data_IF_320521417148
#
_entry.id   IF_320521417148
#
_cell.length_a   1.000
_cell.length_b   1.000
_cell.length_c   1.000
_cell.angle_alpha   90.00
_cell.angle_beta   90.00
_cell.angle_gamma   90.00
#
_symmetry.space_group_name_H-M   'P 1'
#
loop_
_entity.id
_entity.type
_entity.pdbx_description
1 polymer ?
#
# COMPACT_ATOMS: atom_id res chain seq x y z
N UNK A 1 -1.53 19.44 13.91
CA UNK A 1 -1.67 18.41 14.47
C UNK A 1 -1.77 16.67 13.95
N UNK A 2 -1.91 17.23 12.20
CA UNK A 2 -1.59 15.98 11.40
C UNK A 2 -0.35 15.20 10.89
N UNK A 3 0.56 16.79 11.21
CA UNK A 3 1.87 15.79 11.08
C UNK A 3 2.61 15.00 11.97
N UNK A 4 2.02 14.31 13.32
CA UNK A 4 2.70 13.47 14.02
C UNK A 4 2.29 12.45 13.54
N UNK A 5 0.76 12.02 13.15
CA UNK A 5 0.52 10.78 13.02
C UNK A 5 0.66 10.08 11.27
N UNK A 6 1.15 11.13 10.66
CA UNK A 6 1.12 11.02 9.59
C UNK A 6 2.59 10.28 9.39
N UNK A 7 3.80 11.14 9.98
CA UNK A 7 4.75 10.56 10.54
C UNK A 7 5.06 9.00 10.97
N UNK A 8 3.95 8.69 11.89
CA UNK A 8 3.82 7.35 12.86
C UNK A 8 3.76 6.12 11.42
N UNK A 9 2.55 6.64 10.99
CA UNK A 9 1.93 5.89 9.62
C UNK A 9 2.65 6.02 8.16
N UNK A 10 3.81 6.32 7.91
CA UNK A 10 4.54 6.79 6.99
C UNK A 10 5.75 5.69 7.71
N UNK A 11 5.67 6.18 8.61
CA UNK A 11 7.00 4.57 9.30
C UNK A 11 6.65 3.56 9.85
N UNK A 12 5.58 3.54 9.77
CA UNK A 12 4.48 2.29 9.69
C UNK A 12 4.84 1.60 8.17
N UNK A 13 4.08 1.88 7.38
CA UNK A 13 4.16 1.43 6.11
C UNK A 13 6.05 0.88 5.45
N UNK A 14 6.86 1.74 5.81
CA UNK A 14 8.19 1.66 5.62
C UNK A 14 9.38 0.37 6.37
N UNK A 15 8.71 0.84 7.60
CA UNK A 15 9.20 -0.51 8.31
C UNK A 15 9.44 -1.72 8.84
N UNK A 16 7.47 -1.68 9.02
CA UNK A 16 6.74 -2.75 9.28
C UNK A 16 6.02 -3.39 8.24
N UNK A 17 5.48 -2.63 7.97
CA UNK A 17 4.40 -3.20 7.03
C UNK A 17 4.79 -3.85 5.27
N UNK A 18 5.05 -5.02 5.47
CA UNK A 18 5.16 -5.87 3.95
C UNK A 18 4.46 -6.12 3.25
N UNK A 19 3.06 -5.75 2.99
CA UNK A 19 2.30 -6.39 2.08
C UNK A 19 0.85 -5.24 2.61
N UNK A 20 0.25 -5.20 1.42
CA UNK A 20 -1.02 -4.11 1.19
C UNK A 20 -1.78 -5.45 0.63
N UNK A 21 -3.58 -5.08 1.30
CA UNK A 21 -4.49 -5.39 0.37
C UNK A 21 -4.94 -4.21 -1.02
N UNK A 22 -4.67 -4.63 -1.95
CA UNK A 22 -5.05 -4.23 -3.18
C UNK A 22 -6.18 -4.82 -3.69
N UNK A 23 -7.36 -3.80 -3.37
CA UNK A 23 -8.86 -3.99 -3.94
C UNK A 23 -9.10 -2.76 -5.28
N UNK A 24 -9.60 -4.05 -5.94
CA UNK A 24 -10.09 -3.29 -7.32
C UNK A 24 -10.72 -3.69 -7.46
N UNK A 25 -12.20 -3.38 -8.42
CA UNK A 25 -13.26 -3.78 -8.86
C UNK A 25 -13.28 -4.41 -10.01
N UNK A 26 -13.92 -5.21 -10.13
CA UNK A 26 -14.26 -6.01 -11.46
C UNK A 26 -15.69 -5.35 -12.58
N UNK A 27 -15.32 -5.93 -13.75
CA UNK A 27 -16.59 -5.27 -14.51
C UNK A 27 -17.80 -5.14 -14.20
N UNK A 28 -18.66 -6.55 -13.65
CA UNK A 28 -19.57 -6.61 -12.79
C UNK A 28 -19.88 -5.64 -12.00
N UNK A 29 -19.08 -4.76 -11.05
CA UNK A 29 -18.77 -4.17 -10.02
C UNK A 29 -18.26 -4.84 -9.18
N UNK A 30 -17.69 -6.08 -9.09
CA UNK A 30 -17.57 -6.88 -7.38
C UNK A 30 -16.08 -6.53 -6.95
N UNK A 31 -15.95 -6.11 -5.73
CA UNK A 31 -14.57 -5.60 -5.19
C UNK A 31 -13.95 -6.86 -4.92
N UNK A 32 -12.62 -6.84 -5.45
CA UNK A 32 -12.00 -8.25 -5.11
C UNK A 32 -10.76 -7.53 -4.45
N UNK A 33 -10.37 -8.49 -3.19
CA UNK A 33 -8.78 -7.74 -2.33
C UNK A 33 -7.79 -8.91 -3.25
N UNK A 34 -6.21 -8.35 -3.25
CA UNK A 34 -5.28 -9.04 -3.50
C UNK A 34 -4.37 -8.83 -3.00
N UNK A 35 -3.25 -9.26 -1.85
CA UNK A 35 -2.32 -8.98 -1.40
C UNK A 35 -1.19 -9.07 -2.61
N UNK A 36 -0.39 -8.23 -2.05
CA UNK A 36 0.63 -7.14 -3.01
C UNK A 36 2.08 -6.45 -2.61
N UNK A 37 3.26 -6.57 -2.40
CA UNK A 37 3.87 -5.52 -1.99
C UNK A 37 3.70 -4.54 -3.05
N UNK A 38 3.72 -3.50 -2.42
CA UNK A 38 3.75 -1.75 -2.67
C UNK A 38 4.72 -0.93 -1.77
N UNK A 39 5.04 -0.06 -2.35
CA UNK A 39 6.18 0.66 -1.81
C UNK A 39 5.58 1.94 -1.74
N UNK A 40 5.62 2.71 -0.59
CA UNK A 40 5.11 3.94 -0.47
C UNK A 40 5.87 4.88 -0.44
N UNK A 41 5.83 6.13 -1.57
CA UNK A 41 6.85 7.05 -1.41
C UNK A 41 6.51 8.52 -0.39
N UNK A 42 7.38 9.46 -0.28
CA UNK A 42 7.13 10.41 0.57
C UNK A 42 5.95 11.00 0.58
N UNK A 43 5.46 11.23 -0.82
CA UNK A 43 4.06 12.23 -1.33
C UNK A 43 2.92 11.37 -0.89
N UNK A 44 2.80 10.08 -0.26
CA UNK A 44 1.81 9.16 -0.04
C UNK A 44 1.56 7.93 -1.68
N UNK A 45 2.29 8.65 -2.86
CA UNK A 45 2.05 7.40 -4.11
C UNK A 45 2.64 6.27 -3.84
N UNK A 46 2.25 5.33 -4.36
CA UNK A 46 2.74 4.15 -4.02
C UNK A 46 2.92 3.42 -5.49
N UNK A 47 3.93 2.61 -5.64
CA UNK A 47 4.65 2.13 -6.43
C UNK A 47 4.39 0.14 -6.11
N UNK A 48 3.85 -0.34 -7.54
CA UNK A 48 3.99 -1.88 -7.20
C UNK A 48 4.44 -2.18 -8.82
N UNK A 49 4.54 -3.66 -8.72
CA UNK A 49 5.28 -4.61 -9.83
C UNK A 49 4.12 -5.65 -9.65
N UNK A 50 4.00 -6.03 -10.62
CA UNK A 50 2.53 -7.06 -10.98
C UNK A 50 2.82 -8.31 -12.02
N UNK A 51 2.54 -9.10 -12.24
CA UNK A 51 2.77 -9.54 -13.43
C UNK A 51 2.00 -9.51 -14.80
N UNK A 52 2.30 -9.65 -15.57
CA UNK A 52 1.96 -8.98 -17.44
C UNK A 52 0.19 -10.31 -17.21
N UNK A 53 0.69 -11.26 -16.93
CA UNK A 53 -0.69 -12.57 -17.01
C UNK A 53 -1.85 -12.01 -15.91
N UNK A 54 -1.63 -11.54 -14.86
CA UNK A 54 -2.66 -10.61 -13.64
C UNK A 54 -4.21 -10.29 -14.18
N UNK A 55 -5.19 -11.04 -14.43
CA UNK A 55 -6.34 -9.90 -14.27
C UNK A 55 -6.71 -8.85 -13.93
N UNK A 56 -5.81 -8.04 -12.74
CA UNK A 56 -5.86 -7.49 -11.95
C UNK A 56 -5.40 -6.15 -13.06
N UNK A 57 -4.77 -6.35 -13.79
CA UNK A 57 -3.89 -5.33 -14.69
C UNK A 57 -5.23 -4.65 -15.84
N UNK A 58 -5.74 -5.80 -16.10
CA UNK A 58 -7.24 -5.63 -17.34
C UNK A 58 -8.45 -4.62 -16.42
N UNK A 59 -8.28 -5.28 -15.25
CA UNK A 59 -9.36 -4.83 -13.74
C UNK A 59 -8.73 -3.09 -13.96
N UNK A 60 -7.77 -3.20 -13.56
CA UNK A 60 -6.84 -1.38 -13.68
C UNK A 60 -7.18 -0.51 -14.65
N UNK A 61 -6.99 -1.10 -15.52
CA UNK A 61 -7.61 -0.67 -17.16
C UNK A 61 -8.84 -0.05 -17.15
N UNK A 62 -9.45 -0.78 -16.90
CA UNK A 62 -11.06 -0.74 -16.93
C UNK A 62 -11.45 0.46 -15.95
N UNK A 63 -10.66 0.37 -14.69
CA UNK A 63 -11.80 1.19 -13.61
C UNK A 63 -10.16 1.61 -13.16
N UNK A 64 -9.64 2.14 -13.15
CA UNK A 64 -8.37 2.96 -12.58
C UNK A 64 -7.93 3.18 -10.64
N UNK A 65 -9.44 3.19 -10.58
CA UNK A 65 -9.82 3.86 -9.08
C UNK A 65 -9.55 2.48 -8.13
N UNK A 66 -8.84 2.76 -7.16
CA UNK A 66 -8.19 1.49 -6.20
C UNK A 66 -8.05 1.68 -4.89
N UNK A 67 -7.86 0.63 -3.91
CA UNK A 67 -7.51 1.25 -2.12
C UNK A 67 -6.64 0.26 -2.25
N UNK A 68 -5.31 0.72 -1.69
CA UNK A 68 -4.66 -0.17 -0.71
C UNK A 68 -4.62 -0.33 0.68
N UNK A 69 -4.60 -1.19 1.27
CA UNK A 69 -4.96 -1.17 2.66
C UNK A 69 -3.75 -2.09 3.52
N UNK A 70 -3.34 -1.70 4.21
CA UNK A 70 -1.86 -2.54 5.12
C UNK A 70 -2.68 -2.22 6.23
N UNK A 71 -2.34 -3.45 7.39
CA UNK A 71 -2.91 -4.10 8.58
C UNK A 71 -1.60 -4.48 8.95
N UNK A 72 -1.03 -3.85 10.50
CA UNK A 72 0.13 -4.08 11.19
C UNK A 72 -0.82 -4.31 12.63
N UNK A 73 0.02 -4.65 13.76
CA UNK A 73 -0.38 -4.85 15.02
C UNK A 73 -0.17 -3.71 15.45
N UNK A 74 -1.65 -3.65 17.09
CA UNK A 74 -1.57 -2.40 17.52
C UNK A 74 -0.47 -1.83 17.48
N UNK A 75 -0.21 -0.46 17.89
CA UNK A 75 0.84 0.24 18.71
C UNK A 75 1.41 0.27 19.75
N UNK A 76 2.71 0.10 19.77
CA UNK A 76 3.21 -0.04 21.33
C UNK A 76 2.42 1.12 22.09
N UNK A 77 2.06 0.37 23.41
CA UNK A 77 1.77 1.24 24.67
C UNK A 77 0.60 1.43 24.83
N UNK A 78 -0.35 1.38 23.44
CA UNK A 78 -1.91 1.78 23.03
C UNK A 78 -2.33 1.10 24.23
N UNK A 79 -3.55 1.85 24.47
CA UNK A 79 -5.09 1.14 25.58
C UNK A 79 -6.09 1.34 24.60
N UNK A 80 -7.04 0.29 24.82
CA UNK A 80 -7.99 0.26 24.26
C UNK A 80 -9.27 1.15 25.57
N UNK A 81 -9.27 2.61 24.74
CA UNK A 81 -9.71 3.97 25.52
C UNK A 81 -11.49 3.68 25.42
N UNK A 82 -11.73 2.38 24.35
CA UNK A 82 -13.13 3.02 23.56
C UNK A 82 -13.59 1.71 23.80
N UNK A 83 -13.65 0.75 24.90
CA UNK A 83 -14.23 -0.34 25.64
C UNK A 83 -15.52 -0.90 24.80
N UNK A 84 -16.61 -0.11 24.29
CA UNK A 84 -17.53 0.20 23.45
C UNK A 84 -17.67 -0.43 22.28
N UNK A 85 -16.46 0.27 21.60
CA UNK A 85 -16.47 0.07 20.20
C UNK A 85 -15.97 -1.74 19.98
N UNK A 86 -14.83 -1.82 21.01
CA UNK A 86 -13.89 -2.82 20.64
C UNK A 86 -14.56 -3.98 21.85
N UNK A 87 -14.94 -4.78 22.05
CA UNK A 87 -15.76 -5.53 23.19
C UNK A 87 -14.15 -6.44 23.22
N UNK A 88 -14.33 -7.54 24.23
CA UNK A 88 -13.28 -8.43 24.62
C UNK A 88 -11.73 -7.91 24.72
N UNK A 89 -11.49 -6.50 25.23
CA UNK A 89 -10.34 -5.89 25.62
C UNK A 89 -8.95 -5.79 24.22
N UNK A 90 -10.03 -5.74 23.12
CA UNK A 90 -9.08 -6.03 21.56
C UNK A 90 -8.19 -4.53 21.96
N UNK A 91 -6.98 -4.59 21.32
CA UNK A 91 -5.95 -3.29 20.74
C UNK A 91 -6.55 -2.89 19.19
N UNK A 92 -6.59 -1.63 18.87
CA UNK A 92 -6.78 -1.24 17.68
C UNK A 92 -5.74 -1.86 16.93
N UNK A 93 -5.74 -2.25 16.06
CA UNK A 93 -4.57 -2.71 14.63
C UNK A 93 -4.50 -1.62 14.08
N UNK A 94 -3.02 -1.13 13.84
CA UNK A 94 -2.92 -0.14 12.91
C UNK A 94 -3.41 -0.51 11.37
N UNK A 95 -4.17 0.87 10.83
CA UNK A 95 -4.48 -0.04 9.67
C UNK A 95 -4.02 1.65 9.34
N UNK A 96 -3.56 1.28 7.95
CA UNK A 96 -3.34 2.37 6.73
C UNK A 96 -4.36 2.33 5.20
N UNK A 97 -4.76 3.19 5.20
CA UNK A 97 -5.99 3.04 3.60
C UNK A 97 -5.75 4.27 3.07
N UNK A 98 -5.33 3.82 1.28
CA UNK A 98 -4.84 4.76 0.21
C UNK A 98 -5.74 4.97 -0.58
N UNK A 99 -6.80 5.47 -0.95
CA UNK A 99 -7.19 5.70 -2.36
C UNK A 99 -6.65 6.23 -3.42
N UNK A 100 -6.82 5.35 -4.62
CA UNK A 100 -5.73 6.46 -5.92
C UNK A 100 -6.27 5.93 -6.98
N UNK A 101 -5.54 6.76 -7.71
CA UNK A 101 -5.84 6.33 -9.25
C UNK A 101 -4.32 5.35 -9.44
N UNK A 102 -4.67 4.26 -9.99
CA UNK A 102 -4.13 3.91 -11.00
C UNK A 102 -3.63 3.84 -12.29
N UNK A 103 -2.02 4.33 -12.60
CA UNK A 103 -1.26 4.82 -13.69
C UNK A 103 0.02 3.58 -14.00
N UNK A 104 -0.44 2.88 -15.41
CA UNK A 104 0.55 1.91 -15.56
C UNK A 104 1.94 2.72 -15.92
N UNK A 105 2.82 2.51 -15.35
CA UNK A 105 4.25 2.81 -15.49
C UNK A 105 4.73 2.48 -17.10
N UNK A 106 5.38 2.93 -17.61
CA UNK A 106 6.63 2.53 -19.05
C UNK A 106 7.65 1.26 -18.80
N UNK A 107 8.44 0.67 -19.30
CA UNK A 107 8.94 -0.25 -19.33
C UNK A 107 10.49 0.00 -18.39
N UNK A 108 10.87 1.39 -18.35
CA UNK A 108 12.20 1.61 -17.66
C UNK A 108 11.96 2.12 -16.13
N UNK A 109 10.80 2.80 -16.18
CA UNK A 109 10.33 3.29 -14.98
C UNK A 109 9.71 1.77 -14.22
N UNK A 110 9.13 0.61 -14.74
CA UNK A 110 9.26 -0.70 -14.31
C UNK A 110 10.21 -1.03 -13.55
N UNK A 111 11.39 -1.27 -14.36
CA UNK A 111 12.74 -1.88 -13.90
C UNK A 111 13.15 -1.25 -13.06
N UNK A 112 13.22 0.14 -12.81
CA UNK A 112 13.34 1.31 -12.01
C UNK A 112 12.97 1.07 -10.51
N UNK A 113 11.49 0.91 -10.65
CA UNK A 113 10.76 -0.31 -9.80
C UNK A 113 11.03 -1.50 -9.03
N UNK A 114 10.86 -2.47 -9.88
CA UNK A 114 11.61 -3.58 -9.13
C UNK A 114 12.78 -3.78 -8.59
N UNK A 115 13.73 -2.66 -9.00
CA UNK A 115 15.18 -2.97 -8.35
C UNK A 115 15.25 -2.40 -7.54
N UNK A 116 14.34 -1.35 -6.95
CA UNK A 116 14.26 -1.11 -5.71
C UNK A 116 13.33 -1.89 -4.58
N UNK A 117 12.61 -2.75 -5.31
CA UNK A 117 11.26 -3.40 -4.27
C UNK A 117 12.70 -4.79 -3.81
N UNK A 118 13.27 -5.21 -4.98
CA UNK A 118 14.35 -6.19 -4.52
C UNK A 118 15.44 -5.76 -4.08
N UNK A 119 15.56 -4.28 -3.65
CA UNK A 119 17.06 -4.10 -3.33
C UNK A 119 16.20 -3.93 -1.55
N UNK A 120 14.77 -3.51 -1.33
CA UNK A 120 14.37 -3.72 -0.28
C UNK A 120 14.35 -5.27 0.22
N UNK A 121 13.57 -6.52 -0.15
CA UNK A 121 13.52 -7.27 -0.19
C UNK A 121 14.76 -8.18 0.10
N UNK A 122 15.57 -7.93 0.17
CA UNK A 122 16.91 -8.30 0.14
C UNK A 122 17.79 -7.67 1.62
N UNK A 123 17.33 -6.32 2.16
CA UNK A 123 17.70 -5.59 2.82
C UNK A 123 17.00 -6.54 4.60
N UNK A 124 15.67 -6.59 4.40
CA UNK A 124 15.21 -7.34 5.18
C UNK A 124 15.16 -9.30 5.22
N UNK A 125 16.54 -9.59 4.63
CA UNK A 125 16.77 -10.89 4.61
C UNK A 125 15.87 -11.85 3.59
N UNK A 126 14.82 -11.26 2.83
CA UNK A 126 14.42 -11.89 1.93
C UNK A 126 15.15 -11.97 0.56
N UNK A 127 15.92 -13.36 0.61
CA UNK A 127 16.94 -13.57 -0.51
C UNK A 127 16.28 -14.74 -1.87
N UNK A 128 15.27 -15.47 -1.14
CA UNK A 128 14.39 -16.36 -1.79
C UNK A 128 14.31 -16.57 -3.20
N UNK A 129 14.09 -15.46 -3.90
CA UNK A 129 13.93 -15.29 -5.38
C UNK A 129 14.60 -14.77 -6.04
N UNK A 130 14.79 -15.49 -7.33
CA UNK A 130 15.90 -15.57 -8.12
C UNK A 130 15.38 -13.69 -8.99
N UNK A 131 17.08 -13.04 -8.94
CA UNK A 131 16.67 -11.83 -9.53
C UNK A 131 16.66 -11.75 -11.01
N UNK A 132 15.92 -11.15 -11.28
CA UNK A 132 15.81 -11.43 -13.14
C UNK A 132 16.29 -10.60 -13.86
N UNK A 133 16.52 -10.66 -15.15
CA UNK A 133 17.09 -9.37 -15.82
C UNK A 133 16.36 -8.18 -16.06
N UNK A 134 16.82 -6.97 -16.54
CA UNK A 134 15.87 -6.34 -16.84
C UNK A 134 14.92 -6.05 -18.44
N UNK A 135 15.86 -7.33 -19.07
CA UNK A 135 14.94 -7.93 -20.41
C UNK A 135 13.79 -8.56 -19.95
N UNK A 136 13.70 -9.58 -18.64
CA UNK A 136 12.77 -10.38 -18.30
C UNK A 136 11.81 -9.32 -17.50
N UNK A 137 12.05 -8.34 -16.91
CA UNK A 137 11.68 -7.43 -16.11
C UNK A 137 10.29 -6.72 -16.94
N UNK A 138 10.63 -6.45 -18.13
CA UNK A 138 10.11 -5.45 -19.49
C UNK A 138 9.32 -6.65 -20.18
N UNK A 139 9.41 -7.60 -20.28
CA UNK A 139 8.93 -8.46 -21.26
C UNK A 139 7.59 -9.27 -20.31
N UNK A 140 8.10 -9.49 -18.44
CA UNK A 140 6.67 -10.37 -17.81
C UNK A 140 5.81 -9.39 -16.92
N UNK A 141 6.82 -7.93 -16.62
CA UNK A 141 6.06 -7.55 -15.36
C UNK A 141 5.33 -6.06 -16.08
N UNK A 142 4.58 -5.69 -15.14
CA UNK A 142 4.28 -4.26 -15.32
C UNK A 142 3.76 -3.77 -14.05
N UNK A 143 4.64 -2.35 -14.23
CA UNK A 143 4.41 -1.17 -12.82
C UNK A 143 3.36 -0.75 -12.64
N UNK A 144 2.85 -0.46 -11.62
CA UNK A 144 1.80 0.47 -11.28
C UNK A 144 1.99 1.42 -10.46
N UNK A 145 2.10 2.72 -10.87
CA UNK A 145 2.03 3.84 -10.19
C UNK A 145 0.79 4.18 -9.56
N UNK A 146 0.70 4.16 -8.20
CA UNK A 146 -0.58 4.88 -7.49
C UNK A 146 -0.91 6.11 -7.17
N UNK A 147 -1.40 7.10 -8.06
CA UNK A 147 -1.54 8.34 -7.04
C UNK A 147 -2.38 8.44 -6.12
N UNK A 148 -2.01 9.03 -5.12
CA UNK A 148 -3.34 9.25 -3.97
C UNK A 148 -4.45 10.36 -4.18
N UNK A 149 -5.35 9.89 -3.46
CA UNK A 149 -6.74 10.66 -3.48
C UNK A 149 -6.91 11.25 -1.67
N UNK A 150 -6.67 10.11 -1.10
CA UNK A 150 -7.01 9.79 0.18
C UNK A 150 -6.48 9.37 0.93
N UNK A 151 -5.90 9.44 2.17
CA UNK A 151 -5.24 8.82 3.00
C UNK A 151 -5.74 8.68 4.36
N UNK A 152 -5.80 7.19 4.75
CA UNK A 152 -6.55 7.03 6.18
C UNK A 152 -5.39 6.37 7.17
N UNK A 153 -5.89 7.24 8.15
CA UNK A 153 -4.51 6.14 9.02
C UNK A 153 -5.73 6.05 10.50
N UNK A 154 -5.79 4.66 10.93
CA UNK A 154 -6.13 4.29 12.22
C UNK A 154 -5.34 3.68 13.45
N UNK A 155 -5.55 3.58 14.46
CA UNK A 155 -4.40 2.92 15.36
C UNK A 155 -3.59 3.72 16.19
N UNK A 156 -3.17 4.83 15.49
CA UNK A 156 -1.97 5.37 15.42
C UNK A 156 -2.21 6.49 17.20
N UNK A 157 -1.28 7.19 17.31
CA UNK A 157 -1.32 8.08 18.63
C UNK A 157 -1.93 7.00 19.87
N UNK A 158 -2.14 7.41 20.88
CA UNK A 158 -2.33 7.35 22.11
C UNK A 158 -4.12 6.51 22.23
N UNK A 159 -4.49 6.77 21.54
CA UNK A 159 -6.06 5.99 21.07
C UNK A 159 -6.28 5.74 20.28
N UNK A 160 -7.66 5.16 20.24
CA UNK A 160 -8.32 4.99 18.60
C UNK A 160 -8.95 5.19 18.12
N UNK A 161 -8.27 6.45 17.57
CA UNK A 161 -8.84 7.93 16.67
C UNK A 161 -8.21 7.33 15.34
N UNK A 162 -8.94 7.59 14.31
CA UNK A 162 -8.82 7.67 12.69
C UNK A 162 -8.73 9.12 12.36
N UNK A 163 -7.70 9.13 11.32
CA UNK A 163 -7.27 10.32 11.03
C UNK A 163 -7.36 10.23 9.48
N UNK A 164 -7.85 11.61 9.07
CA UNK A 164 -8.44 11.15 7.21
C UNK A 164 -7.65 12.39 6.69
N UNK A 165 -6.52 12.46 5.75
CA UNK A 165 -6.55 13.72 5.37
C UNK A 165 -6.84 13.73 3.22
N UNK A 166 -6.69 14.11 2.51
CA UNK A 166 -6.66 14.58 1.26
C UNK A 166 -5.64 14.84 0.55
N UNK A 167 -4.70 13.92 -0.20
CA UNK A 167 -3.73 14.74 -0.66
C UNK A 167 -4.32 15.30 -1.84
N UNK A 168 -3.93 16.97 -2.06
CA UNK A 168 -4.01 17.82 -2.57
C UNK A 168 -3.42 17.23 -4.13
N UNK A 169 -3.76 17.41 -4.83
CA UNK A 169 -3.33 17.65 -6.24
C UNK A 169 -2.56 18.48 -6.29
N UNK A 170 -0.95 18.39 -7.29
CA UNK A 170 -0.56 19.70 -7.41
C UNK A 170 -1.30 20.11 -8.64
N UNK A 171 -1.14 21.32 -8.25
CA UNK A 171 -1.93 22.56 -9.19
C UNK A 171 -0.29 22.40 -10.66
#
# INVERSE_FOLDING_TARGET
MTGGVAREAMRFLREEAGFAQLITVTAEGFPVARTVGAQVNDDWSADLVQRKVHHRLAQLRHNPRLELVWVGSPAPGSRNDRPAVFDFGLLVPRVVLLRGIAEQMDGDRTVACYQRVSARQRALGLTGAPRRSDENVRSELAGIHVRPLRVRAEGFGRGAESFTWTVEEPT
#
